data_IF_791602762389
#
_entry.id   IF_791602762389
#
_cell.length_a   1.000
_cell.length_b   1.000
_cell.length_c   1.000
_cell.angle_alpha   90.00
_cell.angle_beta   90.00
_cell.angle_gamma   90.00
#
_symmetry.space_group_name_H-M   'P 1'
#
loop_
_entity.id
_entity.type
_entity.pdbx_description
1 polymer ?
#
# COMPACT_ATOMS: atom_id res chain seq x y z
N UNK A 1 4.27 11.41 24.26
CA UNK A 1 5.45 10.67 23.64
C UNK A 1 6.50 11.58 23.13
N UNK A 2 6.52 12.59 22.51
CA UNK A 2 7.58 13.61 22.06
C UNK A 2 8.71 13.59 23.77
N UNK A 3 7.98 14.09 24.82
CA UNK A 3 9.32 14.40 25.66
C UNK A 3 9.88 12.78 26.08
N UNK A 4 9.17 12.18 25.80
CA UNK A 4 10.04 10.63 26.41
C UNK A 4 10.88 10.13 25.26
N UNK A 5 10.57 9.84 23.75
CA UNK A 5 11.27 10.07 22.94
C UNK A 5 12.31 11.56 23.28
N UNK A 6 12.55 12.44 23.33
CA UNK A 6 13.97 12.92 23.40
C UNK A 6 14.73 12.87 24.61
N UNK A 7 13.87 12.45 25.76
CA UNK A 7 14.53 12.36 27.20
C UNK A 7 15.30 11.35 26.53
N UNK A 8 15.13 9.59 25.68
CA UNK A 8 15.36 9.00 25.25
C UNK A 8 16.90 9.50 24.49
N UNK A 9 16.51 10.54 23.89
CA UNK A 9 18.03 11.02 22.98
C UNK A 9 18.88 12.11 23.97
N UNK A 10 18.69 12.40 24.59
CA UNK A 10 19.70 12.58 25.56
C UNK A 10 20.46 12.06 26.20
N UNK A 11 19.50 10.91 26.50
CA UNK A 11 20.14 9.49 27.34
C UNK A 11 20.90 8.94 26.75
N UNK A 12 21.17 8.89 25.13
CA UNK A 12 22.42 8.42 24.67
C UNK A 12 23.14 9.02 24.01
N UNK A 13 22.84 10.26 24.27
CA UNK A 13 23.98 11.79 23.80
C UNK A 13 23.60 11.54 22.01
N UNK A 14 22.54 11.07 21.53
CA UNK A 14 22.39 11.07 20.32
C UNK A 14 21.21 13.03 19.44
N UNK A 15 21.07 13.85 20.16
CA UNK A 15 19.90 14.38 19.96
C UNK A 15 20.69 15.58 19.12
N UNK A 16 22.30 15.65 19.00
CA UNK A 16 22.54 16.30 18.12
C UNK A 16 22.95 16.08 16.46
N UNK A 17 22.75 14.51 16.29
CA UNK A 17 23.26 13.36 15.18
C UNK A 17 21.62 13.33 14.72
N UNK A 18 20.47 13.54 15.12
CA UNK A 18 19.21 13.38 14.06
C UNK A 18 19.17 14.26 13.06
N UNK A 19 19.28 13.61 11.82
CA UNK A 19 18.71 14.20 10.66
C UNK A 19 17.74 13.90 9.98
N UNK A 20 16.68 12.81 10.81
CA UNK A 20 15.49 12.76 10.27
C UNK A 20 15.42 11.35 10.50
N UNK A 21 13.41 11.37 10.55
CA UNK A 21 12.41 10.46 11.41
C UNK A 21 11.79 9.49 10.08
N UNK A 22 12.08 8.20 10.46
CA UNK A 22 11.20 7.05 9.61
C UNK A 22 10.25 6.79 10.17
N UNK A 23 8.96 7.86 9.81
CA UNK A 23 7.69 7.45 10.50
C UNK A 23 6.45 7.10 9.65
N UNK A 24 5.63 6.51 10.40
CA UNK A 24 4.31 6.39 9.04
C UNK A 24 3.94 7.37 9.12
N UNK A 25 2.57 7.59 8.28
CA UNK A 25 1.99 8.69 7.81
C UNK A 25 0.71 9.19 8.89
N UNK A 26 1.09 8.69 10.03
CA UNK A 26 0.18 9.14 11.02
C UNK A 26 0.10 10.07 11.80
N UNK A 27 -0.87 11.18 11.54
CA UNK A 27 -0.64 12.75 12.53
C UNK A 27 -0.50 12.87 13.44
N UNK A 28 -0.13 11.88 14.55
CA UNK A 28 0.43 11.58 16.06
C UNK A 28 1.82 11.74 15.83
N UNK A 29 2.71 10.93 14.60
CA UNK A 29 4.04 11.86 14.38
C UNK A 29 3.98 12.74 13.97
N UNK A 30 3.37 13.51 13.61
CA UNK A 30 3.35 15.39 13.17
C UNK A 30 3.84 15.56 14.24
N UNK A 31 2.40 15.46 15.34
CA UNK A 31 2.68 16.21 16.53
C UNK A 31 3.76 15.77 17.37
N UNK A 32 4.79 14.50 17.37
CA UNK A 32 5.52 13.94 17.92
C UNK A 32 6.68 14.66 17.37
N UNK A 33 7.10 14.58 16.49
CA UNK A 33 8.07 15.59 15.30
C UNK A 33 8.51 17.05 15.40
N UNK A 34 6.80 17.66 15.62
CA UNK A 34 6.63 18.90 16.24
C UNK A 34 7.34 19.33 17.07
N UNK A 35 7.12 18.70 18.07
CA UNK A 35 7.21 18.28 19.84
C UNK A 35 8.38 17.68 20.38
N UNK A 36 9.37 17.76 19.18
CA UNK A 36 10.73 17.27 19.32
C UNK A 36 11.57 18.65 18.85
N UNK A 37 10.80 18.81 17.49
CA UNK A 37 11.55 20.61 17.13
C UNK A 37 11.57 21.43 18.37
N UNK A 38 10.62 21.92 19.35
CA UNK A 38 10.35 22.55 20.17
C UNK A 38 11.39 22.16 21.35
N UNK A 39 11.79 21.06 21.52
CA UNK A 39 12.68 21.32 22.66
C UNK A 39 14.02 20.80 21.62
N UNK A 40 14.59 20.51 20.76
CA UNK A 40 15.84 20.65 19.80
C UNK A 40 16.16 22.40 20.14
N UNK A 41 14.97 23.04 19.44
CA UNK A 41 14.99 24.71 19.90
C UNK A 41 15.76 24.88 20.99
N UNK A 42 14.74 24.38 22.13
CA UNK A 42 15.11 25.12 23.67
C UNK A 42 16.36 24.60 23.86
N UNK A 43 17.52 23.25 23.77
CA UNK A 43 18.25 22.97 23.33
C UNK A 43 19.78 23.77 23.06
N UNK A 44 18.85 24.53 21.99
CA UNK A 44 19.87 25.42 21.04
C UNK A 44 20.36 24.28 19.98
N UNK A 45 19.62 23.63 19.58
CA UNK A 45 19.93 22.82 18.01
C UNK A 45 18.95 23.06 17.20
N UNK A 46 19.37 22.91 15.88
CA UNK A 46 18.84 23.47 14.68
C UNK A 46 18.22 22.12 14.43
N UNK A 47 16.41 21.72 14.13
CA UNK A 47 16.29 20.62 14.01
C UNK A 47 14.75 21.15 13.14
N UNK A 48 14.94 21.20 11.96
CA UNK A 48 13.31 21.43 11.33
C UNK A 48 12.27 20.02 10.97
N UNK A 49 11.15 19.95 11.89
CA UNK A 49 10.19 18.98 11.61
C UNK A 49 9.91 18.66 10.18
N UNK A 50 9.64 19.48 9.30
CA UNK A 50 9.05 19.72 8.09
C UNK A 50 10.17 18.55 7.38
N UNK A 51 11.18 19.17 7.40
CA UNK A 51 12.50 18.05 6.99
C UNK A 51 12.96 17.30 7.33
N UNK A 52 12.57 16.95 8.96
CA UNK A 52 13.43 15.87 9.24
C UNK A 52 12.35 14.60 8.96
N UNK A 53 10.40 14.97 8.39
CA UNK A 53 10.17 14.05 8.27
C UNK A 53 9.63 13.34 7.04
N UNK A 54 10.50 13.62 6.20
CA UNK A 54 9.96 14.36 4.53
C UNK A 54 10.39 11.91 4.04
N UNK A 55 11.13 11.67 5.37
CA UNK A 55 11.05 10.04 4.71
C UNK A 55 9.54 9.82 5.26
N UNK A 56 8.60 9.73 4.68
CA UNK A 56 7.74 9.05 5.24
C UNK A 56 7.73 6.94 5.02
N UNK A 57 7.35 6.55 6.23
CA UNK A 57 7.20 5.50 5.96
C UNK A 57 7.15 4.17 4.12
N UNK A 58 7.70 4.55 3.20
CA UNK A 58 7.79 3.53 2.64
C UNK A 58 6.52 2.97 1.82
N UNK A 59 6.79 1.79 3.12
CA UNK A 59 5.94 0.14 2.69
C UNK A 59 4.55 0.85 2.87
N UNK A 60 4.10 1.76 3.73
CA UNK A 60 3.03 2.42 4.10
C UNK A 60 2.67 3.15 3.00
N UNK A 61 3.39 3.75 2.47
CA UNK A 61 2.66 4.59 1.11
C UNK A 61 2.11 3.63 -0.28
N UNK A 62 3.43 2.47 -0.51
CA UNK A 62 3.24 1.31 -1.59
C UNK A 62 1.72 0.76 -1.03
N UNK A 63 1.73 0.25 0.29
CA UNK A 63 0.28 -0.24 0.84
C UNK A 63 -0.49 0.50 0.53
N UNK A 64 -1.22 1.96 1.04
CA UNK A 64 -2.09 2.89 0.84
C UNK A 64 -2.63 2.57 -0.66
N UNK A 65 -1.38 2.62 -1.75
CA UNK A 65 -1.22 2.97 -2.91
C UNK A 65 -2.02 2.02 -3.44
N UNK A 66 -1.77 0.47 -3.21
CA UNK A 66 -2.16 -0.71 -3.32
C UNK A 66 -4.12 -0.51 -2.97
N UNK A 67 -4.38 0.03 -1.35
CA UNK A 67 -5.67 -0.17 -1.36
C UNK A 67 -6.29 0.96 -2.22
N UNK A 68 -5.93 1.88 -2.62
CA UNK A 68 -6.47 3.13 -3.39
C UNK A 68 -6.81 2.72 -4.46
N UNK A 69 -5.27 1.55 -5.63
CA UNK A 69 -5.34 1.28 -6.51
C UNK A 69 -6.79 -0.01 -6.66
N UNK A 70 -7.19 -0.80 -5.57
CA UNK A 70 -8.66 -1.74 -5.33
C UNK A 70 -9.19 -1.44 -5.30
N UNK A 71 -9.57 0.04 -4.87
CA UNK A 71 -10.64 0.76 -4.12
C UNK A 71 -11.16 1.22 -5.78
N UNK A 72 -10.21 1.94 -6.82
CA UNK A 72 -10.14 2.31 -8.16
C UNK A 72 -11.45 1.25 -9.02
N UNK A 73 -11.02 -0.21 -8.89
CA UNK A 73 -11.19 -0.98 -9.79
C UNK A 73 -12.43 -1.75 -9.02
N UNK A 74 -12.76 -0.86 -7.88
CA UNK A 74 -14.39 -1.51 -6.91
C UNK A 74 -13.99 -2.72 -6.40
N UNK A 75 -12.87 -3.79 -6.48
CA UNK A 75 -12.59 -4.55 -5.62
C UNK A 75 -12.56 -4.64 -4.10
N UNK A 76 -12.48 -3.09 -3.20
CA UNK A 76 -12.26 -2.89 -2.15
C UNK A 76 -14.08 -1.49 -1.69
N UNK A 77 -14.64 -1.70 -1.23
CA UNK A 77 -15.72 -0.64 -1.01
C UNK A 77 -14.86 0.43 -0.37
N UNK A 78 -15.10 1.44 0.05
CA UNK A 78 -14.62 3.30 0.40
C UNK A 78 -14.60 2.93 1.96
N UNK A 79 -15.57 2.02 2.48
CA UNK A 79 -15.82 1.62 4.15
C UNK A 79 -14.18 0.53 4.86
N UNK A 80 -13.85 -0.40 3.24
CA UNK A 80 -13.21 -1.85 3.68
C UNK A 80 -11.91 -1.11 3.55
N UNK A 81 -11.59 -0.26 2.39
CA UNK A 81 -10.20 0.68 2.34
C UNK A 81 -9.49 1.62 2.92
N UNK A 82 -10.95 2.34 4.13
CA UNK A 82 -10.72 2.84 5.41
C UNK A 82 -10.14 1.72 6.29
N UNK A 83 -10.78 0.73 6.67
CA UNK A 83 -10.15 -0.14 7.48
C UNK A 83 -9.58 -0.76 7.39
N UNK A 84 -8.45 -0.93 6.30
CA UNK A 84 -7.60 -1.57 5.77
C UNK A 84 -6.68 -0.29 6.14
N UNK A 85 -7.06 0.96 5.91
CA UNK A 85 -5.71 1.89 5.50
C UNK A 85 -5.36 1.93 7.35
N UNK A 86 -6.66 1.89 8.25
CA UNK A 86 -6.15 2.20 9.71
C UNK A 86 -5.77 0.97 10.48
N UNK A 87 -5.86 -0.03 9.65
CA UNK A 87 -5.19 -1.54 10.36
C UNK A 87 -4.02 -1.09 10.70
N UNK A 88 -3.12 -0.03 11.52
CA UNK A 88 -1.88 -0.16 11.92
C UNK A 88 -0.87 -1.47 12.46
N UNK A 89 -1.55 -2.49 12.60
CA UNK A 89 -1.42 -3.50 13.53
C UNK A 89 -1.15 -4.75 12.82
N UNK A 90 -1.91 -4.83 12.02
CA UNK A 90 -1.84 -6.38 11.19
C UNK A 90 -0.70 -6.17 10.07
N UNK A 91 -0.48 -4.98 9.85
CA UNK A 91 0.06 -5.24 8.20
C UNK A 91 1.43 -5.40 8.40
N UNK A 92 2.49 -5.61 9.74
CA UNK A 92 3.41 -6.55 10.17
C UNK A 92 3.39 -7.93 9.85
N UNK A 93 2.44 -8.29 10.29
CA UNK A 93 2.06 -9.85 10.78
C UNK A 93 1.83 -10.30 9.88
N UNK A 94 0.80 -9.78 8.61
CA UNK A 94 0.56 -10.12 7.39
C UNK A 94 1.58 -10.72 6.08
N UNK A 95 2.66 -9.62 6.43
CA UNK A 95 3.23 -9.19 5.10
C UNK A 95 4.55 -10.92 5.42
N UNK A 96 4.75 -11.32 6.88
CA UNK A 96 5.73 -12.30 6.98
C UNK A 96 5.30 -13.42 6.96
N UNK A 97 3.99 -13.72 6.82
CA UNK A 97 3.02 -14.56 6.61
C UNK A 97 3.58 -15.77 5.59
N UNK A 98 4.09 -16.62 5.36
CA UNK A 98 4.25 -17.83 4.44
C UNK A 98 3.92 -18.04 3.10
N UNK A 99 4.45 -17.67 2.04
CA UNK A 99 3.46 -17.66 1.09
C UNK A 99 3.23 -19.26 0.60
N UNK A 100 3.10 -20.11 1.15
CA UNK A 100 2.87 -21.21 0.90
C UNK A 100 1.26 -21.67 0.92
N UNK A 101 0.98 -22.55 -0.75
CA UNK A 101 -0.32 -22.43 -0.95
C UNK A 101 -1.16 -23.44 0.35
N UNK A 102 -0.49 -23.60 0.95
CA UNK A 102 -1.13 -24.56 2.22
C UNK A 102 -2.22 -23.60 3.35
N UNK A 103 -1.71 -22.17 2.74
CA UNK A 103 -2.10 -20.92 4.17
C UNK A 103 -3.14 -20.42 3.44
N UNK A 104 -3.54 -20.05 2.26
CA UNK A 104 -4.53 -19.51 1.63
C UNK A 104 -5.76 -19.81 1.88
N UNK A 105 -6.06 -21.25 2.19
CA UNK A 105 -7.65 -21.70 2.49
C UNK A 105 -8.05 -21.44 4.02
N UNK A 106 -7.37 -20.91 5.02
CA UNK A 106 -7.12 -20.98 6.67
C UNK A 106 -8.20 -19.83 6.49
N UNK A 107 -8.09 -18.40 5.73
CA UNK A 107 -8.37 -17.34 5.92
C UNK A 107 -10.28 -16.96 6.29
N UNK A 108 -10.91 -18.14 5.74
CA UNK A 108 -12.35 -17.91 5.43
C UNK A 108 -13.06 -18.38 6.26
N UNK A 109 -12.35 -18.73 7.50
CA UNK A 109 -13.17 -19.38 8.82
C UNK A 109 -13.24 -18.53 9.94
N UNK A 110 -12.97 -17.46 10.00
CA UNK A 110 -12.94 -16.22 11.34
C UNK A 110 -13.62 -14.78 10.31
N UNK A 111 -14.66 -14.62 10.26
CA UNK A 111 -15.76 -13.85 10.13
C UNK A 111 -16.78 -14.03 11.22
N UNK A 112 -16.42 -14.00 12.79
CA UNK A 112 -17.63 -14.35 13.92
C UNK A 112 -18.36 -12.92 13.37
N UNK A 113 -19.36 -13.35 13.01
CA UNK A 113 -20.27 -12.63 12.66
C UNK A 113 -21.25 -12.11 14.08
N UNK A 114 -21.05 -11.21 14.82
CA UNK A 114 -21.91 -10.97 16.14
C UNK A 114 -23.19 -11.14 16.04
N UNK A 115 -23.73 -11.66 16.43
CA UNK A 115 -25.15 -12.02 16.37
C UNK A 115 -25.90 -11.32 16.98
N UNK A 116 -26.52 -9.61 16.66
CA UNK A 116 -27.49 -9.15 17.44
C UNK A 116 -27.87 -7.80 16.40
N UNK A 117 -28.43 -7.80 15.26
CA UNK A 117 -29.63 -7.42 15.74
C UNK A 117 -30.18 -7.94 13.77
N UNK A 118 -31.49 -8.42 14.59
CA UNK A 118 -32.81 -8.88 13.06
C UNK A 118 -33.13 -7.30 12.24
N UNK A 119 -32.41 -7.37 11.12
CA UNK A 119 -32.20 -6.56 9.92
C UNK A 119 -32.25 -8.01 9.02
N UNK A 120 -33.47 -8.44 7.96
CA UNK A 120 -33.19 -9.08 7.43
C UNK A 120 -33.02 -8.22 5.78
N UNK A 121 -31.55 -7.80 5.61
CA UNK A 121 -31.14 -7.32 4.29
C UNK A 121 -30.75 -8.73 3.55
N UNK A 122 -31.98 -8.62 2.58
CA UNK A 122 -32.22 -9.38 1.10
C UNK A 122 -30.87 -8.77 0.97
N UNK A 123 -30.45 -10.02 0.74
CA UNK A 123 -29.00 -10.24 -0.37
C UNK A 123 -29.55 -9.46 -1.61
N UNK A 124 -30.28 -8.26 -2.14
CA UNK A 124 -30.34 -8.15 -3.85
C UNK A 124 -29.45 -8.47 -4.29
N UNK A 125 -28.98 -9.62 -5.00
CA UNK A 125 -27.76 -9.14 -5.98
C UNK A 125 -27.99 -8.68 -7.37
N UNK A 126 -28.59 -7.66 -6.97
CA UNK A 126 -28.30 -6.58 -8.13
C UNK A 126 -27.08 -5.48 -8.45
N UNK A 127 -26.47 -6.17 -8.52
CA UNK A 127 -25.20 -5.35 -9.76
C UNK A 127 -23.93 -6.09 -10.04
N UNK A 128 -23.27 -6.00 -11.16
CA UNK A 128 -23.06 -6.98 -11.28
C UNK A 128 -20.99 -6.21 -10.89
N UNK A 129 -20.73 -5.79 -10.05
CA UNK A 129 -19.84 -5.36 -9.03
C UNK A 129 -18.82 -5.79 -8.48
N UNK A 130 -19.42 -7.17 -7.96
CA UNK A 130 -18.72 -7.76 -6.72
C UNK A 130 -18.06 -9.21 -7.29
N UNK A 131 -17.45 -8.95 -8.47
CA UNK A 131 -17.02 -10.63 -8.83
C UNK A 131 -15.56 -10.50 -8.32
N UNK A 132 -14.57 -9.52 -7.64
CA UNK A 132 -13.28 -9.57 -7.55
C UNK A 132 -12.41 -9.90 -6.73
N UNK A 133 -13.47 -10.11 -5.11
CA UNK A 133 -13.27 -10.54 -3.90
C UNK A 133 -12.61 -12.39 -4.43
N UNK A 134 -13.34 -12.83 -5.67
CA UNK A 134 -13.99 -14.42 -5.61
C UNK A 134 -12.71 -14.87 -6.41
N UNK A 135 -11.53 -13.56 -7.23
CA UNK A 135 -10.50 -14.12 -8.11
C UNK A 135 -9.26 -14.11 -7.22
N UNK A 136 -9.42 -14.84 -5.92
CA UNK A 136 -7.80 -15.71 -5.71
C UNK A 136 -7.03 -16.13 -6.41
N UNK A 137 -5.85 -15.61 -6.33
CA UNK A 137 -4.56 -16.07 -7.46
C UNK A 137 -4.55 -17.04 -8.34
N UNK A 138 -5.36 -17.85 -7.69
CA UNK A 138 -5.66 -19.63 -8.90
C UNK A 138 -6.76 -18.93 -9.96
N UNK A 139 -7.33 -18.54 -9.61
CA UNK A 139 -8.60 -18.33 -11.04
C UNK A 139 -7.46 -17.46 -12.05
N UNK A 140 -6.30 -17.30 -12.12
CA UNK A 140 -5.55 -16.96 -13.44
C UNK A 140 -4.76 -18.12 -13.94
N UNK A 141 -4.32 -19.12 -12.80
CA UNK A 141 -3.94 -20.42 -13.65
C UNK A 141 -4.71 -21.30 -14.72
N UNK A 142 -5.97 -21.31 -14.11
CA UNK A 142 -7.21 -22.02 -14.51
C UNK A 142 -7.89 -21.68 -15.52
N UNK A 143 -7.63 -20.45 -16.39
CA UNK A 143 -8.37 -19.63 -16.74
C UNK A 143 -9.18 -20.20 -17.90
N UNK A 144 -9.00 -21.56 -18.84
CA UNK A 144 -9.66 -21.87 -19.41
C UNK A 144 -10.37 -23.00 -19.12
N UNK A 145 -10.33 -23.74 -18.04
CA UNK A 145 -11.00 -24.58 -17.17
C UNK A 145 -12.12 -23.74 -16.44
N UNK A 146 -12.11 -22.73 -16.26
CA UNK A 146 -13.09 -21.45 -15.81
C UNK A 146 -13.98 -21.06 -16.63
N UNK A 147 -13.90 -20.84 -17.68
CA UNK A 147 -14.50 -21.07 -18.88
C UNK A 147 -15.25 -21.86 -19.47
N UNK A 148 -14.60 -22.95 -19.30
CA UNK A 148 -15.23 -24.02 -19.84
C UNK A 148 -16.60 -24.94 -19.02
N UNK A 149 -16.20 -24.17 -17.11
CA UNK A 149 -17.07 -24.59 -16.21
C UNK A 149 -18.44 -23.66 -16.79
N UNK A 150 -18.11 -22.21 -16.62
CA UNK A 150 -18.82 -21.11 -16.69
C UNK A 150 -20.13 -21.53 -18.09
N UNK A 151 -19.32 -22.04 -19.09
CA UNK A 151 -19.80 -21.99 -20.91
C UNK A 151 -21.02 -23.45 -20.54
N UNK A 152 -20.88 -24.27 -19.67
CA UNK A 152 -21.58 -25.24 -19.37
C UNK A 152 -22.45 -25.32 -18.15
N UNK A 153 -22.57 -24.29 -17.21
CA UNK A 153 -23.31 -24.32 -16.24
C UNK A 153 -24.22 -22.72 -17.37
N UNK A 154 -25.55 -22.85 -17.55
CA UNK A 154 -26.41 -21.66 -18.06
C UNK A 154 -26.96 -20.75 -16.69
N UNK A 155 -26.94 -21.09 -15.37
CA UNK A 155 -27.37 -20.55 -14.30
C UNK A 155 -26.35 -19.39 -13.72
N UNK A 156 -25.06 -20.26 -14.43
CA UNK A 156 -23.62 -18.76 -13.88
C UNK A 156 -23.01 -18.16 -15.17
N UNK A 157 -23.39 -18.32 -16.31
CA UNK A 157 -23.45 -17.71 -17.76
C UNK A 157 -23.47 -16.25 -17.37
N UNK A 158 -24.23 -15.79 -16.71
CA UNK A 158 -23.54 -14.43 -16.38
C UNK A 158 -22.31 -13.50 -15.68
N UNK A 159 -21.82 -14.50 -15.56
CA UNK A 159 -20.17 -14.33 -15.13
C UNK A 159 -19.31 -14.74 -16.08
N UNK A 160 -19.63 -14.97 -17.40
CA UNK A 160 -18.42 -15.29 -18.69
C UNK A 160 -17.73 -13.54 -18.71
N UNK A 161 -16.78 -13.67 -18.26
CA UNK A 161 -15.45 -13.04 -18.45
C UNK A 161 -15.43 -12.90 -19.89
N UNK A 162 -14.83 -11.57 -20.82
CA UNK A 162 -14.70 -11.85 -21.79
C UNK A 162 -13.20 -11.54 -21.83
N UNK A 163 -12.42 -12.01 -23.43
CA UNK A 163 -10.92 -11.87 -23.12
C UNK A 163 -10.16 -10.42 -22.86
N UNK A 164 -11.13 -9.19 -22.99
CA UNK A 164 -10.98 -8.00 -22.33
C UNK A 164 -10.72 -7.97 -20.78
N UNK A 165 -12.16 -8.59 -20.10
CA UNK A 165 -12.17 -8.60 -18.88
C UNK A 165 -10.69 -9.80 -18.07
N UNK A 166 -10.38 -10.73 -18.51
CA UNK A 166 -9.33 -11.72 -17.95
C UNK A 166 -8.10 -10.97 -18.59
N UNK A 167 -8.03 -9.99 -19.80
CA UNK A 167 -6.76 -9.32 -19.76
C UNK A 167 -6.65 -8.41 -18.37
N UNK A 168 -7.72 -7.81 -18.33
CA UNK A 168 -7.90 -6.72 -17.39
C UNK A 168 -7.34 -7.26 -15.95
N UNK A 169 -8.05 -8.36 -15.55
CA UNK A 169 -7.54 -9.35 -14.63
C UNK A 169 -6.16 -10.10 -14.18
N UNK A 170 -5.86 -10.26 -15.28
CA UNK A 170 -4.11 -10.57 -15.04
C UNK A 170 -3.36 -9.70 -15.09
N UNK A 171 -3.20 -7.90 -15.39
CA UNK A 171 -2.58 -6.76 -14.98
C UNK A 171 -2.76 -6.41 -13.39
N UNK A 172 -4.66 -6.50 -13.08
CA UNK A 172 -4.73 -5.71 -11.74
C UNK A 172 -3.65 -7.34 -10.87
N UNK A 173 -4.12 -8.43 -11.38
CA UNK A 173 -2.88 -9.42 -10.60
C UNK A 173 -1.64 -9.25 -10.69
N UNK A 174 -0.94 -9.20 -11.86
CA UNK A 174 0.19 -8.87 -11.86
C UNK A 174 0.45 -7.60 -10.93
N UNK A 175 -0.02 -6.39 -11.07
CA UNK A 175 0.04 -4.97 -9.90
C UNK A 175 0.42 -5.63 -8.93
N UNK A 176 -1.00 -5.98 -8.11
CA UNK A 176 -0.76 -6.33 -6.80
C UNK A 176 0.16 -7.51 -6.43
N UNK A 177 0.86 -8.14 -7.30
CA UNK A 177 1.58 -9.05 -6.61
C UNK A 177 3.69 -8.02 -6.96
N UNK A 178 3.34 -6.85 -7.98
CA UNK A 178 4.58 -5.91 -7.55
C UNK A 178 4.35 -5.10 -6.26
N UNK A 179 3.26 -4.38 -5.92
CA UNK A 179 3.01 -3.76 -4.73
C UNK A 179 3.38 -4.51 -3.62
N UNK A 180 3.22 -6.20 -3.38
CA UNK A 180 3.00 -7.27 -2.48
C UNK A 180 5.08 -7.44 -2.53
N UNK A 181 5.31 -7.52 -3.67
CA UNK A 181 6.59 -8.10 -3.65
C UNK A 181 7.51 -6.46 -3.21
N UNK A 182 7.10 -5.20 -3.62
CA UNK A 182 7.80 -4.15 -2.74
C UNK A 182 7.70 -3.87 -1.73
N UNK A 183 6.58 -4.37 -0.60
CA UNK A 183 6.45 -4.11 0.56
C UNK A 183 7.26 -4.65 1.22
N UNK A 184 7.10 -6.15 0.81
CA UNK A 184 7.75 -7.53 1.60
C UNK A 184 9.57 -7.21 1.61
N UNK A 185 10.27 -6.72 0.21
CA UNK A 185 11.19 -6.76 0.26
C UNK A 185 11.72 -5.27 1.49
N UNK A 186 11.07 -3.94 1.27
CA UNK A 186 11.52 -2.93 2.22
C UNK A 186 11.07 -3.30 3.35
N UNK A 187 9.93 -4.60 4.37
CA UNK A 187 9.84 -4.38 5.01
C UNK A 187 10.77 -5.73 5.34
N UNK A 188 11.44 -6.06 4.82
CA UNK A 188 12.45 -7.55 5.46
C UNK A 188 14.25 -6.74 5.81
N UNK A 189 14.10 -5.66 4.97
CA UNK A 189 15.64 -5.12 5.05
C UNK A 189 15.74 -4.73 6.32
N UNK A 190 16.63 -5.36 7.40
CA UNK A 190 17.08 -5.22 8.23
C UNK A 190 18.25 -4.09 8.78
N UNK A 191 18.97 -3.30 7.61
CA UNK A 191 19.39 -2.61 7.43
C UNK A 191 18.92 -1.87 6.19
N UNK A 192 18.12 -0.99 6.33
CA UNK A 192 17.76 -0.29 4.93
C UNK A 192 18.64 0.70 4.20
N UNK A 193 19.07 0.39 3.12
CA UNK A 193 19.80 1.07 2.18
C UNK A 193 19.43 2.37 2.23
N UNK A 194 19.35 3.53 1.63
CA UNK A 194 18.93 4.19 0.80
C UNK A 194 18.87 3.98 -0.50
N UNK A 195 19.90 3.57 -1.07
CA UNK A 195 20.04 2.96 -2.32
C UNK A 195 18.03 2.18 -2.45
N UNK A 196 18.05 1.16 -1.70
CA UNK A 196 16.98 0.33 -1.72
C UNK A 196 15.36 1.50 -1.56
N UNK A 197 15.33 2.14 -0.81
CA UNK A 197 14.50 3.09 -0.65
C UNK A 197 13.70 3.98 -1.96
N UNK A 198 15.20 3.94 -3.07
CA UNK A 198 15.03 4.73 -3.76
C UNK A 198 14.65 3.64 -5.25
N UNK A 199 15.45 2.60 -5.00
CA UNK A 199 15.00 1.59 -6.26
C UNK A 199 13.77 0.89 -6.07
N UNK A 200 13.24 0.41 -5.35
CA UNK A 200 11.92 -0.21 -4.85
C UNK A 200 10.92 0.54 -5.44
N UNK A 201 10.96 1.55 -4.49
CA UNK A 201 9.58 2.61 -5.25
C UNK A 201 10.08 2.94 -6.83
N UNK A 202 10.58 3.17 -7.35
CA UNK A 202 11.54 3.42 -8.68
C UNK A 202 10.80 2.07 -9.62
N UNK A 203 11.09 1.19 -9.47
CA UNK A 203 10.92 -0.29 -10.00
C UNK A 203 9.21 -0.33 -9.95
N UNK A 204 8.61 0.14 -9.19
CA UNK A 204 7.52 -0.29 -8.84
C UNK A 204 6.34 1.09 -9.84
N UNK A 205 7.10 1.79 -9.70
CA UNK A 205 6.48 3.33 -10.86
C UNK A 205 6.48 2.86 -12.26
N UNK A 206 8.10 2.34 -12.78
CA UNK A 206 8.18 1.96 -14.25
C UNK A 206 7.20 0.77 -14.52
N UNK A 207 7.22 -0.21 -13.25
CA UNK A 207 6.25 -1.26 -13.90
C UNK A 207 4.52 -0.69 -14.20
N UNK A 208 4.56 0.04 -12.73
CA UNK A 208 2.79 0.09 -13.09
C UNK A 208 2.46 1.53 -14.41
N UNK A 209 3.94 2.08 -15.03
CA UNK A 209 3.61 3.41 -16.43
C UNK A 209 4.11 1.96 -17.43
N UNK A 210 4.50 0.43 -17.25
CA UNK A 210 4.68 -0.53 -18.47
C UNK A 210 3.10 -0.49 -18.35
N UNK A 211 2.42 -1.37 -17.24
CA UNK A 211 1.09 -2.03 -17.29
C UNK A 211 0.15 -0.67 -17.96
N UNK A 212 0.14 0.46 -17.42
CA UNK A 212 -0.65 1.72 -18.18
C UNK A 212 -0.40 1.62 -19.75
N UNK A 213 0.95 1.52 -19.99
CA UNK A 213 0.98 1.33 -21.73
C UNK A 213 -0.12 0.47 -22.33
N UNK A 214 0.16 -0.39 -21.61
CA UNK A 214 -0.35 -2.32 -22.23
C UNK A 214 -2.07 -1.96 -21.91
N UNK A 215 -2.72 -1.36 -21.19
CA UNK A 215 -4.05 -1.39 -21.29
C UNK A 215 -4.55 -0.87 -22.48
N UNK A 216 -5.75 -1.96 -22.93
CA UNK A 216 -6.70 -1.57 -24.01
C UNK A 216 -7.42 -0.16 -24.13
N UNK A 217 -7.97 0.20 -25.15
CA UNK A 217 -8.97 1.21 -24.92
C UNK A 217 -9.90 1.33 -24.36
N UNK A 218 -10.78 0.09 -24.54
CA UNK A 218 -11.74 -0.65 -23.86
C UNK A 218 -11.35 -0.63 -22.39
N UNK A 219 -10.46 -0.41 -21.55
CA UNK A 219 -10.40 -0.39 -19.77
C UNK A 219 -10.94 0.63 -19.36
N UNK A 220 -11.57 0.43 -18.33
CA UNK A 220 -12.74 1.53 -17.60
C UNK A 220 -11.98 2.87 -17.26
N UNK A 221 -12.08 3.75 -17.41
CA UNK A 221 -11.65 5.04 -17.18
C UNK A 221 -11.25 4.87 -15.27
N UNK A 222 -12.00 4.25 -14.69
CA UNK A 222 -11.58 4.20 -13.56
C UNK A 222 -10.36 3.68 -12.92
N UNK A 223 -9.98 2.36 -13.48
CA UNK A 223 -9.02 1.38 -13.38
C UNK A 223 -7.86 2.42 -13.85
N UNK A 224 -7.84 3.27 -15.42
CA UNK A 224 -6.78 4.04 -15.60
C UNK A 224 -6.52 5.02 -14.46
N UNK A 225 -7.64 5.93 -13.91
CA UNK A 225 -7.05 6.78 -13.38
C UNK A 225 -6.73 6.20 -12.14
N UNK A 226 -6.87 5.60 -11.43
CA UNK A 226 -6.50 4.70 -10.20
C UNK A 226 -4.84 4.39 -10.61
N UNK A 227 -4.56 4.03 -11.74
CA UNK A 227 -3.03 3.37 -12.03
C UNK A 227 -2.18 5.20 -12.13
N UNK A 228 -3.14 5.99 -12.94
CA UNK A 228 -2.02 7.17 -12.93
C UNK A 228 -1.97 7.37 -11.42
N UNK A 229 -2.95 7.91 -10.04
CA UNK A 229 -2.96 8.34 -9.48
C UNK A 229 -1.90 7.75 -8.54
N UNK A 230 -1.98 6.53 -8.65
CA UNK A 230 -1.10 5.04 -7.75
C UNK A 230 0.90 5.91 -8.62
N UNK A 231 0.93 5.73 -9.65
CA UNK A 231 2.30 6.80 -9.74
C UNK A 231 2.11 7.97 -9.26
N UNK A 232 1.57 8.72 -9.52
CA UNK A 232 1.66 10.12 -8.98
C UNK A 232 1.72 10.10 -7.14
N UNK A 233 1.11 9.63 -6.59
CA UNK A 233 1.47 9.43 -5.14
C UNK A 233 2.78 9.12 -4.90
N UNK A 234 2.94 8.18 -5.13
CA UNK A 234 4.42 7.64 -5.20
C UNK A 234 5.95 8.26 -5.69
N UNK A 235 5.23 9.71 -6.62
CA UNK A 235 5.92 10.45 -7.27
C UNK A 235 6.23 11.62 -6.18
N UNK A 236 5.14 11.99 -5.59
CA UNK A 236 4.92 13.22 -5.08
C UNK A 236 5.72 13.26 -3.26
N UNK A 237 5.65 11.37 -3.00
CA UNK A 237 5.83 11.38 -1.80
C UNK A 237 7.60 10.95 -1.61
N UNK A 238 7.98 10.69 -2.77
CA UNK A 238 9.70 11.12 -2.52
C UNK A 238 10.03 12.23 -3.11
N UNK A 239 9.98 12.96 -1.96
CA UNK A 239 10.77 14.44 -2.26
C UNK A 239 12.28 14.21 -1.62
N UNK A 240 12.95 12.78 -1.82
CA UNK A 240 14.63 12.66 -1.64
C UNK A 240 15.16 13.29 -2.56
N UNK A 241 14.87 13.91 -3.65
CA UNK A 241 15.59 14.13 -4.58
C UNK A 241 15.76 15.41 -4.23
N UNK A 242 14.65 16.31 -3.83
CA UNK A 242 14.68 17.93 -2.98
C UNK A 242 15.55 17.59 -1.91
N UNK A 243 15.76 16.66 -0.89
CA UNK A 243 15.92 16.74 0.32
C UNK A 243 17.61 16.71 -0.05
N UNK A 244 18.46 15.67 -0.62
CA UNK A 244 19.43 15.83 -1.36
C UNK A 244 20.20 17.10 -1.29
N UNK A 245 19.10 17.42 -2.44
CA UNK A 245 19.61 18.89 -3.04
C UNK A 245 19.54 20.16 -1.49
N UNK A 246 19.01 20.18 -1.06
CA UNK A 246 18.71 21.29 0.14
C UNK A 246 19.16 21.14 1.27
N UNK A 247 19.67 20.01 1.46
CA UNK A 247 20.18 19.62 3.16
C UNK A 247 21.63 20.17 3.38
N UNK A 248 21.72 21.37 3.92
CA UNK A 248 22.91 22.19 4.37
C UNK A 248 23.66 21.57 4.72
N UNK A 249 23.58 20.32 5.53
CA UNK A 249 24.70 19.38 6.12
C UNK A 249 25.56 18.61 5.25
N UNK A 250 24.61 18.04 4.26
CA UNK A 250 25.55 17.48 2.99
C UNK A 250 26.30 18.29 1.75
N UNK A 251 25.72 19.76 1.75
CA UNK A 251 26.43 20.73 0.91
C UNK A 251 27.55 21.13 2.12
N UNK A 252 28.00 20.47 2.98
CA UNK A 252 29.58 21.04 3.71
C UNK A 252 30.15 19.59 4.00
N UNK A 253 30.11 19.04 3.51
CA UNK A 253 30.98 17.41 3.21
C UNK A 253 31.98 17.53 2.07
N UNK A 254 31.57 18.41 1.30
CA UNK A 254 32.35 18.14 -0.48
C UNK A 254 33.37 19.11 -0.56
#
# INVERSE_FOLDING_TARGET
MAEAVWETFKRYGIQNSITAFMLDNALNNDTMVAGIQARAENDGIFLNAVWARLLGCMPHTIHLTAIMLLQAIGAVSMSEAQKAASSFGSYQDSITAPLDCDHDDAVVDQIEIDANESEVVSLSLDSAGNILPAVKGRALDFPKEIVDFVGRQRDVGFLELDVGDWKTTELVARSSKAFRWATTEMSLTKQPMLSIVHTIPRGLQDHLTSILADLPDSTPAQLRDGLVHSCEAQSDELPYHTWAVESPQFLNLG
#
